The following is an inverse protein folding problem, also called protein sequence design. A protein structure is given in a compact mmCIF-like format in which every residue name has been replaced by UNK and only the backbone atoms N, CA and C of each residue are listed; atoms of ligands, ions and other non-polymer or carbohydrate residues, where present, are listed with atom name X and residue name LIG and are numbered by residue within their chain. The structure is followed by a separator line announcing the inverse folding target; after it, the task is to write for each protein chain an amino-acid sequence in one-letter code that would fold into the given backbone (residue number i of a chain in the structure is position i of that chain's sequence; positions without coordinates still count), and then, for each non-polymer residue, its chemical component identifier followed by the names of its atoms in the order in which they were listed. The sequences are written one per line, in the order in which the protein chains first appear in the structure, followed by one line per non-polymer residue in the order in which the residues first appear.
data_IF_926664487855
#
_entry.id   IF_926664487855
#
_cell.length_a   1.000
_cell.length_b   1.000
_cell.length_c   1.000
_cell.angle_alpha   90.00
_cell.angle_beta   90.00
_cell.angle_gamma   90.00
#
_symmetry.space_group_name_H-M   'P 1'
#
loop_
_entity.id
_entity.type
_entity.pdbx_description
1 polymer ?
#
# COMPACT_ATOMS: atom_id res chain seq x y z
N UNK A 1 6.50 -17.66 4.99
CA UNK A 1 5.15 -17.97 4.16
C UNK A 1 5.01 -17.38 2.66
N UNK A 2 4.18 -17.50 2.20
CA UNK A 2 4.31 -17.06 0.26
C UNK A 2 4.44 -15.77 0.49
N UNK A 3 4.32 -14.53 0.98
CA UNK A 3 4.46 -13.73 1.09
C UNK A 3 5.61 -12.59 1.44
N UNK A 4 6.37 -13.35 2.55
CA UNK A 4 7.27 -13.18 3.18
C UNK A 4 8.64 -12.82 2.95
N UNK A 5 9.31 -11.41 2.91
CA UNK A 5 10.09 -11.10 1.86
C UNK A 5 10.38 -9.78 1.79
N UNK A 6 11.45 -9.17 1.17
CA UNK A 6 11.65 -7.81 0.74
C UNK A 6 11.52 -7.48 -1.14
N UNK A 7 10.72 -6.79 -1.19
CA UNK A 7 10.16 -6.02 -2.28
C UNK A 7 10.30 -4.72 -3.07
N UNK A 8 10.54 -4.93 -3.72
CA UNK A 8 10.84 -3.44 -4.74
C UNK A 8 9.60 -3.86 -6.03
N UNK A 9 8.81 -2.56 -6.03
CA UNK A 9 8.22 -2.34 -7.65
C UNK A 9 9.30 -2.28 -8.63
N UNK A 10 8.94 -2.86 -9.45
CA UNK A 10 9.66 -3.52 -10.56
C UNK A 10 9.31 -2.26 -11.86
N UNK A 11 7.53 -2.46 -12.23
CA UNK A 11 6.54 -2.16 -12.94
C UNK A 11 5.39 -1.68 -12.92
N UNK A 12 4.73 -0.69 -13.07
CA UNK A 12 3.28 -0.52 -13.05
C UNK A 12 2.67 -0.09 -14.22
N UNK A 13 1.07 -0.70 -14.93
CA UNK A 13 0.60 -0.18 -15.66
C UNK A 13 -0.71 0.52 -15.10
N UNK A 14 -0.97 1.63 -16.05
CA UNK A 14 -2.29 2.63 -16.05
C UNK A 14 -1.81 3.03 -14.34
N UNK A 15 -1.09 3.21 -14.05
CA UNK A 15 -1.44 4.03 -12.63
C UNK A 15 -1.25 5.28 -12.33
N UNK A 16 -1.14 5.95 -13.24
CA UNK A 16 -1.78 7.54 -13.28
C UNK A 16 -3.31 7.56 -13.85
N UNK A 17 -3.79 6.89 -14.39
CA UNK A 17 -5.06 7.19 -14.70
C UNK A 17 -5.88 6.04 -13.35
N UNK A 18 -5.83 5.43 -13.19
CA UNK A 18 -6.13 4.90 -11.56
C UNK A 18 -6.14 5.77 -10.42
N UNK A 19 -5.05 6.72 -10.22
CA UNK A 19 -4.87 7.59 -9.30
C UNK A 19 -6.16 9.10 -9.85
N UNK A 20 -5.78 9.08 -11.36
CA UNK A 20 -7.15 10.22 -11.74
C UNK A 20 -8.50 9.67 -11.68
N UNK A 21 -9.01 8.29 -11.70
CA UNK A 21 -10.17 8.15 -11.55
C UNK A 21 -10.63 8.41 -9.85
N UNK A 22 -9.44 8.03 -9.21
CA UNK A 22 -9.41 8.60 -7.82
C UNK A 22 -9.71 9.91 -7.21
N UNK A 23 -9.52 10.72 -8.49
CA UNK A 23 -9.48 12.49 -8.14
C UNK A 23 -8.20 12.73 -7.53
N UNK A 24 -6.94 12.40 -7.54
CA UNK A 24 -5.42 12.74 -6.98
C UNK A 24 -5.23 13.55 -8.18
N UNK A 25 -4.58 14.74 -7.82
CA UNK A 25 -4.41 15.72 -8.88
C UNK A 25 -2.87 15.17 -9.80
N UNK A 26 -2.92 15.86 -10.87
CA UNK A 26 -1.76 15.75 -11.68
C UNK A 26 -0.36 15.21 -11.15
N UNK A 27 0.09 16.28 -10.82
CA UNK A 27 1.49 16.55 -10.11
C UNK A 27 1.76 15.15 -8.85
N UNK A 28 0.32 14.78 -7.94
CA UNK A 28 1.06 13.48 -6.99
C UNK A 28 0.91 12.54 -7.93
N UNK A 29 -0.05 12.80 -8.71
CA UNK A 29 0.04 11.13 -9.37
C UNK A 29 1.44 11.01 -10.21
N UNK A 30 2.16 12.01 -11.17
CA UNK A 30 3.41 11.64 -11.72
C UNK A 30 4.37 11.51 -10.88
N UNK A 31 4.56 12.05 -9.36
CA UNK A 31 4.99 11.59 -8.20
C UNK A 31 5.41 10.33 -7.98
N UNK A 32 3.99 9.90 -7.93
CA UNK A 32 3.66 8.09 -7.43
C UNK A 32 3.95 7.49 -8.50
N UNK A 33 4.16 7.88 -9.98
CA UNK A 33 4.44 6.38 -10.91
C UNK A 33 5.75 6.37 -11.13
N UNK A 34 6.81 7.34 -10.20
CA UNK A 34 8.08 7.25 -10.24
C UNK A 34 8.13 6.56 -8.92
N UNK A 35 7.42 6.50 -8.24
CA UNK A 35 7.79 6.38 -6.77
C UNK A 35 8.49 4.79 -6.50
N UNK A 36 9.36 4.45 -6.17
CA UNK A 36 10.35 3.21 -6.26
C UNK A 36 10.32 2.82 -5.02
N UNK A 37 8.72 2.48 -5.03
CA UNK A 37 7.92 1.39 -3.59
C UNK A 37 8.48 0.20 -3.18
N UNK A 38 9.41 0.48 -2.03
CA UNK A 38 9.82 -1.05 -1.40
C UNK A 38 8.63 -1.32 0.26
N UNK A 39 8.90 -3.00 0.07
CA UNK A 39 7.77 -3.49 0.84
C UNK A 39 8.27 -4.39 1.51
N UNK A 40 8.63 -4.58 3.08
CA UNK A 40 9.04 -5.56 3.83
C UNK A 40 7.55 -6.29 4.06
N UNK A 41 7.41 -7.60 4.32
CA UNK A 41 6.52 -8.19 4.20
C UNK A 41 6.87 -9.26 5.43
N UNK A 42 6.35 -9.66 6.48
CA UNK A 42 6.46 -10.61 7.60
C UNK A 42 5.15 -11.04 7.81
N UNK A 43 4.95 -12.48 7.88
CA UNK A 43 4.06 -12.86 8.07
C UNK A 43 3.92 -14.21 9.70
N UNK A 44 3.06 -14.04 10.68
CA UNK A 44 2.74 -15.15 11.80
C UNK A 44 1.52 -15.49 11.97
N UNK A 45 1.34 -16.66 11.57
CA UNK A 45 0.32 -16.93 11.59
C UNK A 45 -1.15 -15.99 10.67
N UNK A 46 -1.98 -15.81 11.27
CA UNK A 46 -2.93 -14.96 10.82
C UNK A 46 -2.32 -13.47 10.63
N UNK A 47 -1.12 -13.07 11.08
CA UNK A 47 -0.55 -11.07 11.54
C UNK A 47 -0.27 -11.30 10.21
N UNK A 48 0.08 -10.19 9.97
CA UNK A 48 0.83 -9.38 8.96
C UNK A 48 1.51 -8.18 9.49
N UNK A 49 2.57 -8.69 8.96
CA UNK A 49 3.14 -6.83 9.19
C UNK A 49 3.92 -6.12 7.71
N UNK A 50 3.70 -5.42 7.60
CA UNK A 50 3.31 -4.18 5.89
C UNK A 50 4.41 -3.13 6.24
N UNK A 51 6.07 -3.70 5.82
CA UNK A 51 6.63 -1.65 6.46
C UNK A 51 6.67 -1.37 4.49
N UNK A 52 6.40 -0.09 3.87
CA UNK A 52 6.22 0.76 2.90
C UNK A 52 7.38 1.35 3.34
N UNK A 53 8.22 2.02 1.85
CA UNK A 53 9.24 2.61 1.94
C UNK A 53 9.08 3.08 0.72
N UNK A 54 8.71 4.88 0.47
CA UNK A 54 8.01 5.52 -1.09
C UNK A 54 8.61 6.62 -0.28
N UNK A 55 8.69 7.44 -2.00
CA UNK A 55 8.72 9.00 -2.14
C UNK A 55 7.74 10.18 -0.91
N UNK A 56 6.65 9.32 -0.70
CA UNK A 56 5.75 9.92 -0.04
C UNK A 56 5.81 10.27 1.60
N UNK A 57 6.33 8.85 2.36
CA UNK A 57 5.61 8.10 3.54
C UNK A 57 6.26 7.15 3.73
N UNK A 58 7.14 6.66 4.74
CA UNK A 58 7.64 5.55 5.19
C UNK A 58 6.31 5.37 6.54
N UNK A 59 6.09 3.80 6.49
CA UNK A 59 4.72 3.55 7.14
C UNK A 59 4.69 1.81 7.45
N UNK A 60 4.34 1.63 8.49
CA UNK A 60 4.34 0.16 8.68
C UNK A 60 2.72 -0.23 9.16
N UNK A 61 2.15 -1.18 8.49
CA UNK A 61 0.87 -1.62 8.90
C UNK A 61 1.10 -2.54 9.66
N UNK A 62 0.19 -2.69 11.03
CA UNK A 62 -0.01 -4.51 10.70
C UNK A 62 -1.55 -4.94 10.80
N UNK A 63 -1.84 -5.64 10.24
CA UNK A 63 -3.45 -6.63 10.47
C UNK A 63 -3.68 -7.59 10.45
N UNK A 64 -4.13 -8.72 11.32
CA UNK A 64 -5.12 -9.95 11.09
C UNK A 64 -6.31 -10.58 10.23
N UNK A 65 -5.95 -11.36 9.26
CA UNK A 65 -7.01 -12.10 8.42
C UNK A 65 -8.29 -12.17 9.21
N UNK A 66 -9.20 -11.54 8.67
CA UNK A 66 -10.46 -11.64 9.11
C UNK A 66 -11.33 -10.53 9.75
N UNK A 67 -9.74 -9.65 10.32
CA UNK A 67 -9.80 -8.84 11.45
C UNK A 67 -10.18 -7.23 10.71
N UNK A 68 -11.50 -6.62 10.66
CA UNK A 68 -11.63 -5.25 10.73
C UNK A 68 -10.54 -4.34 11.04
N UNK A 69 -9.60 -3.57 9.69
CA UNK A 69 -8.86 -2.56 10.55
C UNK A 69 -9.30 -0.64 9.60
N UNK A 70 -8.37 0.29 10.65
CA UNK A 70 -8.32 1.32 9.55
C UNK A 70 -7.31 1.83 8.85
N UNK A 71 -7.26 2.19 7.37
CA UNK A 71 -5.97 2.33 7.20
C UNK A 71 -6.30 3.58 6.42
N UNK A 72 -4.98 4.71 6.78
CA UNK A 72 -4.53 5.75 6.15
C UNK A 72 -4.26 6.13 4.85
N UNK A 73 -4.71 6.04 3.29
CA UNK A 73 -3.83 6.42 2.27
C UNK A 73 -3.19 7.23 2.72
N UNK A 74 -1.91 7.32 1.46
CA UNK A 74 -0.93 7.99 1.47
C UNK A 74 -1.14 9.57 0.94
N UNK A 75 -2.48 10.13 0.21
CA UNK A 75 -3.27 11.30 0.01
C UNK A 75 -4.30 11.75 1.39
N UNK A 76 -4.13 11.11 2.43
CA UNK A 76 -5.11 11.12 3.55
C UNK A 76 -6.19 10.44 3.77
N UNK A 77 -6.70 9.95 2.87
CA UNK A 77 -8.09 9.44 2.80
C UNK A 77 -8.02 8.38 3.80
N UNK A 78 -9.19 7.95 4.66
CA UNK A 78 -9.47 6.96 5.87
C UNK A 78 -10.18 5.83 5.04
N UNK A 79 -9.84 4.94 5.27
CA UNK A 79 -10.59 3.51 5.04
C UNK A 79 -10.62 2.60 5.81
N UNK A 80 -11.74 2.41 6.15
CA UNK A 80 -12.52 1.29 6.56
C UNK A 80 -12.21 -0.56 6.30
N UNK A 81 -11.45 -0.91 6.06
CA UNK A 81 -10.55 -2.16 5.50
C UNK A 81 -11.62 -3.54 6.19
N UNK A 82 -12.56 -3.93 5.31
CA UNK A 82 -12.83 -5.05 6.01
C UNK A 82 -13.23 -6.49 5.09
N UNK A 83 -12.29 -7.75 6.11
CA UNK A 83 -12.33 -8.29 5.01
C UNK A 83 -13.51 -9.94 5.00
N UNK A 84 -14.10 -9.67 3.79
CA UNK A 84 -14.98 -10.93 3.63
C UNK A 84 -14.45 -11.92 3.20
N UNK A 85 -14.81 -13.23 4.38
CA UNK A 85 -14.76 -14.70 3.72
C UNK A 85 -14.96 -15.62 2.94
#
# INVERSE_FOLDING_TARGET
MAFDGTWKVDRNENYEKFMEKMGINMVKRKLASHDNLKLIITQEGNKFTVKESSTFRNTEIVFELGVTFNYSLADGTELTVSNFL
#
